data_IF_181442773921
#
_entry.id   IF_181442773921
#
_cell.length_a   1.000
_cell.length_b   1.000
_cell.length_c   1.000
_cell.angle_alpha   90.00
_cell.angle_beta   90.00
_cell.angle_gamma   90.00
#
_symmetry.space_group_name_H-M   'P 1'
#
loop_
_entity.id
_entity.type
_entity.pdbx_description
1 polymer ?
#
# COMPACT_ATOMS: atom_id res chain seq x y z
N UNK A 1 16.42 9.94 0.68
CA UNK A 1 17.11 9.84 2.08
C UNK A 1 17.48 8.52 2.36
N UNK A 2 18.38 7.71 2.13
CA UNK A 2 18.44 5.93 3.31
C UNK A 2 17.49 6.08 4.40
N UNK A 3 16.51 5.60 4.20
CA UNK A 3 16.07 5.05 5.25
C UNK A 3 17.11 3.62 5.63
N UNK A 4 18.03 3.89 6.47
CA UNK A 4 18.67 2.44 6.84
C UNK A 4 17.89 1.98 7.61
N UNK A 5 17.43 0.87 7.69
CA UNK A 5 16.65 -0.13 8.66
C UNK A 5 17.01 0.69 9.77
N UNK A 6 16.35 1.11 11.03
CA UNK A 6 16.72 1.37 12.25
C UNK A 6 16.83 0.03 12.95
N UNK A 7 16.15 -0.78 12.88
CA UNK A 7 15.97 -2.41 13.38
C UNK A 7 17.77 -2.72 13.16
N UNK A 8 18.03 -2.85 11.91
CA UNK A 8 19.73 -3.46 11.22
C UNK A 8 20.48 -2.80 12.79
N UNK A 9 20.32 -1.16 12.75
CA UNK A 9 21.41 -0.78 13.72
C UNK A 9 20.53 -0.86 15.10
N UNK A 10 19.90 -0.86 16.03
CA UNK A 10 19.33 -1.23 17.04
C UNK A 10 19.67 -2.41 17.76
N UNK A 11 19.88 -3.40 16.62
CA UNK A 11 20.23 -4.74 17.26
C UNK A 11 21.38 -4.50 17.67
N UNK A 12 22.79 -4.01 17.41
CA UNK A 12 24.21 -3.64 17.56
C UNK A 12 24.33 -2.68 18.49
N UNK A 13 23.63 -1.82 18.71
CA UNK A 13 23.95 -0.54 19.41
C UNK A 13 23.22 -1.30 21.17
N UNK A 14 21.74 -2.01 20.63
CA UNK A 14 21.67 -2.39 22.17
C UNK A 14 22.16 -3.65 22.75
N UNK A 15 23.19 -4.45 21.59
CA UNK A 15 23.71 -5.42 22.47
C UNK A 15 24.97 -4.91 23.04
N UNK A 16 25.64 -3.56 22.91
CA UNK A 16 26.85 -3.06 23.23
C UNK A 16 26.29 -2.31 24.49
N UNK A 17 24.80 -1.88 24.61
CA UNK A 17 24.86 -0.67 25.80
C UNK A 17 24.26 -1.47 26.65
N UNK A 18 23.78 -3.03 26.39
CA UNK A 18 23.30 -3.79 27.50
C UNK A 18 24.43 -3.88 28.79
N UNK A 19 25.73 -4.47 28.69
CA UNK A 19 26.44 -4.63 29.42
C UNK A 19 27.02 -3.69 30.39
N UNK A 20 27.61 -2.22 29.53
CA UNK A 20 27.75 -1.60 30.46
C UNK A 20 26.84 -0.87 31.82
N UNK A 21 25.63 -1.06 31.09
CA UNK A 21 23.80 -0.43 32.12
C UNK A 21 23.95 -1.53 33.08
N UNK A 22 24.13 -2.52 32.69
CA UNK A 22 23.71 -4.02 33.86
C UNK A 22 24.84 -4.46 34.49
N UNK A 23 25.83 -3.80 34.62
CA UNK A 23 27.21 -3.71 35.62
C UNK A 23 26.74 -2.28 35.98
N UNK A 24 26.14 -1.24 35.76
CA UNK A 24 25.91 -0.29 36.49
C UNK A 24 25.00 -0.65 37.58
N UNK A 25 23.44 -0.98 36.97
CA UNK A 25 22.25 -1.45 37.70
C UNK A 25 22.95 -2.70 38.51
N UNK A 26 23.61 -3.34 38.48
CA UNK A 26 24.10 -4.47 39.86
C UNK A 26 24.84 -3.78 40.84
N UNK A 27 25.76 -3.09 39.97
CA UNK A 27 26.32 -2.16 41.17
C UNK A 27 25.59 -1.18 42.28
N UNK A 28 24.34 -0.83 41.06
CA UNK A 28 23.69 0.04 42.12
C UNK A 28 22.81 -0.62 43.09
N UNK A 29 22.39 -2.01 42.56
CA UNK A 29 21.89 -3.34 43.58
C UNK A 29 22.30 -3.75 44.59
N UNK A 30 23.65 -3.60 44.75
CA UNK A 30 24.04 -3.62 46.02
C UNK A 30 24.28 -2.38 47.06
N UNK A 31 24.26 -1.34 46.46
CA UNK A 31 24.00 -0.43 47.68
C UNK A 31 22.54 0.03 47.71
N UNK A 32 21.51 0.55 46.84
CA UNK A 32 20.41 0.54 47.33
C UNK A 32 19.46 -0.87 47.79
N UNK A 33 18.86 -0.90 48.59
CA UNK A 33 18.09 -2.02 49.05
C UNK A 33 16.86 -1.91 48.48
N UNK A 34 16.07 -0.94 47.70
CA UNK A 34 14.80 -1.05 46.84
C UNK A 34 15.07 -1.81 45.76
N UNK A 35 16.88 -1.35 45.09
CA UNK A 35 16.63 -1.80 44.05
C UNK A 35 17.39 -3.17 44.17
N UNK A 36 17.79 -3.84 45.02
CA UNK A 36 18.17 -5.18 44.97
C UNK A 36 16.56 -5.63 44.95
N UNK A 37 15.81 -5.60 46.01
CA UNK A 37 14.33 -5.92 46.10
C UNK A 37 14.07 -6.44 45.05
N UNK A 38 13.57 -5.43 44.22
CA UNK A 38 13.35 -4.97 42.58
C UNK A 38 14.06 -6.00 41.86
N UNK A 39 15.62 -6.13 41.64
CA UNK A 39 15.87 -6.87 40.87
C UNK A 39 16.18 -8.48 41.29
N UNK A 40 15.83 -8.70 42.81
CA UNK A 40 15.51 -9.69 43.25
C UNK A 40 14.34 -10.60 43.00
N UNK A 41 13.23 -10.13 43.26
CA UNK A 41 11.74 -10.53 42.49
C UNK A 41 11.88 -10.42 40.81
N UNK A 42 12.05 -9.18 39.99
CA UNK A 42 12.15 -9.64 39.01
C UNK A 42 13.09 -10.91 38.29
N UNK A 43 14.47 -11.03 38.81
CA UNK A 43 15.38 -12.38 38.75
C UNK A 43 14.18 -13.67 38.43
N UNK A 44 13.45 -13.80 39.85
CA UNK A 44 12.92 -14.64 39.88
C UNK A 44 11.61 -14.78 38.91
N UNK A 45 10.83 -14.03 38.88
CA UNK A 45 9.97 -13.79 37.81
C UNK A 45 10.20 -14.59 36.51
N UNK A 46 11.91 -13.78 36.43
CA UNK A 46 12.45 -14.02 34.44
C UNK A 46 12.96 -15.52 35.24
N UNK A 47 12.91 -15.95 36.11
CA UNK A 47 13.40 -17.67 35.97
C UNK A 47 11.97 -18.34 36.16
N UNK A 48 10.89 -17.99 36.62
CA UNK A 48 9.88 -18.98 36.68
C UNK A 48 8.96 -18.87 35.50
N UNK A 49 9.14 -17.67 35.18
CA UNK A 49 8.63 -17.45 33.09
C UNK A 49 9.29 -18.74 32.76
N UNK A 50 10.88 -18.26 32.49
CA UNK A 50 12.08 -19.25 31.74
C UNK A 50 11.23 -20.43 31.68
N UNK A 51 11.39 -21.12 32.80
CA UNK A 51 11.15 -22.71 33.27
C UNK A 51 9.92 -23.22 32.51
N UNK A 52 8.82 -21.78 32.59
CA UNK A 52 7.43 -22.38 32.23
C UNK A 52 7.13 -22.25 30.80
N UNK A 53 7.82 -21.69 30.17
CA UNK A 53 8.19 -21.60 28.76
C UNK A 53 8.71 -23.06 27.84
N UNK A 54 10.16 -23.36 28.73
CA UNK A 54 10.62 -24.16 28.21
C UNK A 54 9.56 -25.67 28.51
N UNK A 55 8.89 -25.52 29.59
CA UNK A 55 8.36 -26.80 29.76
C UNK A 55 7.09 -27.09 29.02
N UNK A 56 6.67 -25.98 29.09
CA UNK A 56 5.46 -25.94 27.81
C UNK A 56 5.66 -25.75 26.25
N UNK A 57 7.15 -25.88 26.07
CA UNK A 57 7.30 -26.21 24.56
C UNK A 57 7.99 -27.62 24.59
N UNK A 58 8.08 -28.34 25.43
CA UNK A 58 8.16 -29.52 25.89
C UNK A 58 7.13 -30.52 25.91
N UNK A 59 6.27 -29.81 25.57
CA UNK A 59 4.76 -30.42 25.89
C UNK A 59 4.60 -31.25 27.23
N UNK A 60 4.91 -30.49 28.59
CA UNK A 60 5.06 -30.62 29.38
C UNK A 60 3.45 -29.97 30.03
N UNK A 61 2.19 -30.60 30.24
CA UNK A 61 1.01 -29.86 30.56
C UNK A 61 1.18 -29.13 32.14
N UNK A 62 1.87 -30.05 32.89
CA UNK A 62 1.56 -29.98 34.18
C UNK A 62 1.89 -28.94 35.13
N UNK A 63 1.61 -27.53 34.90
CA UNK A 63 2.63 -26.58 35.59
C UNK A 63 2.03 -26.50 36.89
N UNK A 64 0.69 -26.91 37.18
CA UNK A 64 0.42 -26.21 38.43
C UNK A 64 0.93 -27.48 39.68
N UNK A 65 2.09 -28.56 39.30
CA UNK A 65 2.21 -29.76 40.36
C UNK A 65 3.76 -29.31 40.42
N UNK A 66 4.38 -28.99 39.43
CA UNK A 66 5.83 -28.57 39.40
C UNK A 66 6.51 -27.28 40.42
N UNK A 67 7.21 -27.06 41.77
CA UNK A 67 7.80 -26.71 42.37
C UNK A 67 8.90 -26.30 41.59
N UNK A 68 8.67 -25.02 41.27
CA UNK A 68 9.95 -24.47 40.66
C UNK A 68 10.77 -24.06 41.82
N UNK A 69 11.90 -24.39 42.15
CA UNK A 69 13.24 -24.19 43.25
C UNK A 69 13.38 -22.65 42.75
N UNK A 70 13.22 -21.79 43.90
CA UNK A 70 13.64 -20.52 43.70
C UNK A 70 14.95 -20.51 43.65
N UNK A 71 15.59 -18.75 42.93
CA UNK A 71 17.03 -18.95 43.07
C UNK A 71 17.98 -18.58 43.95
N UNK A 72 19.16 -18.54 44.36
CA UNK A 72 20.03 -18.35 45.05
C UNK A 72 19.82 -16.69 44.95
N UNK A 73 19.53 -15.62 46.54
CA UNK A 73 19.42 -14.34 46.18
C UNK A 73 20.20 -13.47 45.00
N UNK A 74 21.45 -13.79 45.22
CA UNK A 74 22.62 -12.65 44.82
C UNK A 74 22.03 -13.21 43.15
N UNK A 75 22.28 -14.72 42.67
CA UNK A 75 21.79 -15.00 41.05
C UNK A 75 20.61 -14.59 41.30
N UNK A 76 19.48 -13.88 41.80
CA UNK A 76 18.30 -13.21 41.39
C UNK A 76 18.50 -11.86 41.02
N UNK A 77 19.61 -11.34 41.66
CA UNK A 77 19.50 -9.92 41.89
C UNK A 77 20.58 -9.67 40.56
N UNK A 78 21.17 -10.55 40.26
CA UNK A 78 22.17 -10.57 39.04
C UNK A 78 21.93 -10.63 37.64
N UNK A 79 20.53 -11.93 37.77
CA UNK A 79 19.49 -11.48 36.52
C UNK A 79 18.64 -10.10 36.07
N UNK A 80 17.67 -10.25 37.49
CA UNK A 80 17.38 -8.99 37.21
C UNK A 80 17.33 -7.82 36.84
N UNK A 81 19.02 -7.29 37.05
CA UNK A 81 19.51 -6.20 36.98
C UNK A 81 19.69 -6.63 35.42
N UNK A 82 20.14 -7.54 34.91
CA UNK A 82 20.76 -7.23 33.71
C UNK A 82 19.66 -7.53 32.37
N UNK A 83 18.24 -7.67 32.89
CA UNK A 83 17.05 -7.57 32.55
C UNK A 83 16.55 -6.48 32.25
N UNK A 84 16.70 -5.89 33.79
CA UNK A 84 16.03 -4.17 33.58
C UNK A 84 16.95 -3.32 33.05
N UNK A 85 18.36 -3.50 32.90
CA UNK A 85 19.38 -2.81 31.93
C UNK A 85 18.97 -2.96 30.43
N UNK A 86 18.56 -4.04 30.27
CA UNK A 86 18.22 -4.42 28.45
C UNK A 86 16.68 -3.26 28.17
N UNK A 87 15.37 -3.51 29.33
CA UNK A 87 14.46 -2.81 29.19
C UNK A 87 14.15 -1.84 28.77
N UNK A 88 15.34 -1.14 29.94
CA UNK A 88 15.40 0.19 29.93
C UNK A 88 15.96 0.77 28.64
N UNK A 89 16.67 0.07 27.74
CA UNK A 89 17.53 0.70 26.77
C UNK A 89 16.63 0.24 25.71
N UNK A 90 15.77 -0.72 25.90
CA UNK A 90 14.78 -1.05 24.78
C UNK A 90 13.21 0.26 24.68
N UNK A 91 12.67 0.38 25.76
CA UNK A 91 11.95 1.20 26.14
C UNK A 91 12.50 2.30 25.82
N UNK A 92 13.42 2.83 25.92
CA UNK A 92 13.87 4.34 25.67
C UNK A 92 14.09 4.36 23.95
N UNK A 93 14.46 3.14 23.34
CA UNK A 93 14.85 3.15 21.37
C UNK A 93 13.20 2.74 21.32
N UNK A 94 12.46 2.35 21.59
CA UNK A 94 11.38 2.25 21.64
C UNK A 94 10.20 3.07 21.04
N UNK A 95 10.42 4.10 22.27
CA UNK A 95 9.88 5.56 22.74
C UNK A 95 10.73 6.70 21.38
N UNK A 96 11.41 6.71 21.03
CA UNK A 96 11.97 7.45 20.23
C UNK A 96 11.37 6.86 18.68
N UNK A 97 11.68 5.81 18.75
CA UNK A 97 10.98 4.95 17.39
C UNK A 97 9.90 5.86 16.94
N UNK A 98 8.71 5.43 18.24
CA UNK A 98 7.42 5.62 18.00
C UNK A 98 7.37 7.87 18.24
N UNK A 99 8.00 8.22 18.14
CA UNK A 99 7.78 9.58 18.21
C UNK A 99 8.49 10.18 16.70
N UNK A 100 9.66 9.84 16.38
CA UNK A 100 9.52 9.55 14.75
C UNK A 100 8.88 9.01 14.14
N UNK A 101 8.03 8.53 14.13
CA UNK A 101 6.90 7.39 13.56
C UNK A 101 5.40 8.46 13.81
N UNK A 102 5.05 9.06 14.51
CA UNK A 102 4.53 10.14 14.84
C UNK A 102 4.33 11.19 13.95
N UNK A 103 5.77 11.60 14.03
CA UNK A 103 5.90 12.88 13.29
C UNK A 103 6.14 12.85 12.16
N UNK A 104 6.72 11.47 11.57
CA UNK A 104 6.99 11.11 10.07
C UNK A 104 5.51 10.81 9.16
N UNK A 105 4.84 10.47 9.92
CA UNK A 105 3.00 9.84 9.59
C UNK A 105 2.26 11.37 9.48
N UNK A 106 3.09 12.39 10.02
CA UNK A 106 1.94 13.68 9.38
C UNK A 106 2.27 13.68 8.18
N UNK A 107 3.56 13.79 8.01
CA UNK A 107 3.95 14.44 6.51
C UNK A 107 3.94 12.92 5.68
N UNK A 108 3.83 11.77 5.62
CA UNK A 108 3.09 11.30 4.60
C UNK A 108 1.98 10.96 4.31
N UNK A 109 0.94 11.35 5.48
CA UNK A 109 -0.60 11.40 5.12
C UNK A 109 -0.83 12.86 4.04
N UNK A 110 0.10 13.69 4.85
CA UNK A 110 -0.31 14.45 3.48
C UNK A 110 0.49 14.62 2.30
N UNK A 111 1.43 13.95 2.01
CA UNK A 111 1.48 13.29 0.31
C UNK A 111 0.87 12.59 0.38
N UNK A 112 -0.06 11.60 0.98
CA UNK A 112 -0.99 10.72 0.39
C UNK A 112 -2.39 11.43 -0.45
N UNK A 113 -2.59 12.40 0.89
CA UNK A 113 -3.66 12.80 0.24
C UNK A 113 -3.07 14.00 -1.04
N UNK A 114 -2.28 15.07 -1.13
CA UNK A 114 -1.45 15.39 -2.64
C UNK A 114 -1.59 14.58 -3.48
N UNK A 115 -1.41 12.91 -3.75
CA UNK A 115 -1.36 12.54 -4.08
C UNK A 115 -2.57 11.96 -4.86
N UNK A 116 -3.61 11.22 -3.80
CA UNK A 116 -5.18 11.45 -4.23
C UNK A 116 -5.59 12.74 -4.74
N UNK A 117 -5.38 13.73 -4.36
CA UNK A 117 -6.51 14.79 -4.99
C UNK A 117 -5.51 15.01 -6.06
N UNK A 118 -4.39 14.62 -6.89
CA UNK A 118 -3.47 14.63 -8.01
C UNK A 118 -4.58 13.44 -8.95
N UNK A 119 -4.95 12.36 -8.52
CA UNK A 119 -5.53 11.20 -9.43
C UNK A 119 -6.97 11.89 -9.38
N UNK A 120 -7.34 12.61 -8.79
CA UNK A 120 -8.75 12.61 -8.83
C UNK A 120 -8.99 13.68 -9.63
N UNK A 121 -8.12 14.39 -9.94
CA UNK A 121 -8.01 15.93 -10.80
C UNK A 121 -7.92 15.27 -12.02
N UNK A 122 -7.11 14.04 -12.59
CA UNK A 122 -6.63 13.75 -13.64
C UNK A 122 -7.96 12.62 -14.02
N UNK A 123 -8.72 11.96 -13.45
CA UNK A 123 -10.00 11.15 -13.90
C UNK A 123 -11.01 12.64 -14.22
N UNK A 124 -11.26 13.66 -13.67
CA UNK A 124 -11.76 14.89 -13.74
C UNK A 124 -11.68 15.10 -15.34
N UNK A 125 -10.10 15.81 -15.48
CA UNK A 125 -9.53 15.43 -16.76
C UNK A 125 -9.90 14.70 -18.00
N UNK A 126 -10.10 13.36 -17.58
CA UNK A 126 -10.21 12.49 -18.91
C UNK A 126 -11.46 12.85 -19.25
N UNK A 127 -12.77 12.61 -18.21
CA UNK A 127 -13.67 12.71 -17.88
C UNK A 127 -14.26 13.84 -19.12
N UNK A 128 -13.76 14.78 -18.48
CA UNK A 128 -14.04 16.02 -19.69
C UNK A 128 -13.55 15.65 -21.19
N UNK A 129 -12.28 15.35 -21.66
CA UNK A 129 -11.62 14.92 -22.58
C UNK A 129 -12.92 13.78 -23.58
N UNK A 130 -13.27 12.84 -22.48
CA UNK A 130 -14.28 12.02 -23.22
C UNK A 130 -15.38 12.77 -24.02
N UNK A 131 -16.13 13.53 -22.90
CA UNK A 131 -17.25 14.61 -23.33
C UNK A 131 -16.86 15.05 -24.42
N UNK A 132 -15.86 16.26 -24.48
CA UNK A 132 -15.20 16.73 -25.44
C UNK A 132 -15.23 15.56 -27.29
N UNK A 133 -14.94 14.66 -26.46
CA UNK A 133 -14.44 13.69 -28.01
C UNK A 133 -16.10 13.13 -28.30
N UNK A 134 -17.04 12.83 -27.55
CA UNK A 134 -18.54 12.20 -27.77
C UNK A 134 -18.97 13.38 -28.73
N UNK A 135 -19.12 14.67 -28.06
CA UNK A 135 -19.59 15.70 -28.52
C UNK A 135 -18.94 15.90 -30.24
N UNK A 136 -17.43 15.89 -30.50
CA UNK A 136 -17.15 15.87 -31.66
C UNK A 136 -17.46 14.55 -32.84
N UNK A 137 -17.52 13.66 -32.14
CA UNK A 137 -18.12 12.63 -32.53
C UNK A 137 -19.11 12.73 -32.91
N UNK A 138 -20.43 13.41 -32.43
CA UNK A 138 -21.98 13.66 -32.51
C UNK A 138 -21.90 14.31 -33.54
N UNK A 139 -20.79 15.62 -34.06
CA UNK A 139 -21.24 16.59 -34.87
C UNK A 139 -20.39 16.32 -36.44
N UNK A 140 -19.67 14.78 -35.96
CA UNK A 140 -18.89 14.02 -37.47
C UNK A 140 -19.93 13.20 -37.95
N UNK A 141 -21.07 12.47 -37.17
CA UNK A 141 -21.90 11.15 -37.08
C UNK A 141 -22.89 12.69 -38.13
N UNK A 142 -23.29 13.67 -37.73
CA UNK A 142 -24.45 14.46 -38.41
C UNK A 142 -23.79 15.11 -39.69
N UNK A 143 -22.23 15.46 -39.71
CA UNK A 143 -21.66 15.81 -41.61
C UNK A 143 -21.65 14.88 -42.17
N UNK A 144 -21.63 13.10 -41.80
CA UNK A 144 -21.41 12.41 -42.83
C UNK A 144 -23.25 12.30 -43.01
N UNK A 145 -23.75 12.32 -41.94
CA UNK A 145 -25.18 12.02 -42.23
C UNK A 145 -25.61 12.94 -43.47
N UNK A 146 -25.38 14.60 -43.56
CA UNK A 146 -25.53 15.15 -44.25
C UNK A 146 -25.12 15.53 -46.06
N UNK A 147 -23.50 14.58 -45.70
CA UNK A 147 -22.99 14.43 -46.56
C UNK A 147 -23.42 13.35 -47.65
N UNK A 148 -23.78 12.22 -47.01
CA UNK A 148 -24.83 11.16 -47.75
C UNK A 148 -26.23 11.51 -48.16
N UNK A 149 -26.78 12.10 -47.45
CA UNK A 149 -27.94 12.88 -48.20
C UNK A 149 -27.53 13.27 -49.77
N UNK A 150 -26.37 14.31 -49.42
CA UNK A 150 -26.00 15.28 -50.78
C UNK A 150 -25.56 14.11 -51.96
N UNK A 151 -25.04 13.11 -51.77
CA UNK A 151 -24.62 12.09 -52.66
C UNK A 151 -25.63 11.35 -52.87
N UNK A 152 -27.02 10.89 -52.24
CA UNK A 152 -28.28 10.21 -52.73
C UNK A 152 -29.05 11.12 -53.64
N UNK A 153 -29.12 12.65 -52.87
CA UNK A 153 -29.64 13.90 -53.81
C UNK A 153 -28.96 13.81 -55.19
N UNK A 154 -27.68 13.66 -55.45
CA UNK A 154 -26.95 14.18 -56.78
C UNK A 154 -27.33 12.74 -57.60
N UNK A 155 -26.96 11.55 -57.24
CA UNK A 155 -27.22 9.91 -57.38
C UNK A 155 -28.96 9.95 -58.69
N UNK A 156 -29.66 10.65 -57.90
CA UNK A 156 -31.28 10.32 -57.78
C UNK A 156 -31.48 11.43 -59.28
N UNK A 157 -30.62 12.10 -59.20
CA UNK A 157 -30.42 13.86 -60.14
C UNK A 157 -30.21 13.15 -61.68
N UNK A 158 -28.83 12.42 -61.05
CA UNK A 158 -28.04 11.86 -62.22
C UNK A 158 -28.60 10.41 -62.81
N UNK A 159 -29.61 9.34 -62.42
CA UNK A 159 -30.23 8.14 -63.05
C UNK A 159 -31.53 9.21 -63.43
N UNK A 160 -32.05 10.44 -63.04
CA UNK A 160 -33.38 11.19 -63.85
C UNK A 160 -32.68 11.47 -65.12
N UNK A 161 -31.41 12.12 -65.34
CA UNK A 161 -30.83 12.58 -66.27
C UNK A 161 -30.44 11.55 -67.76
N UNK A 162 -30.27 10.15 -66.96
CA UNK A 162 -29.76 9.03 -67.81
C UNK A 162 -31.43 8.62 -68.49
N UNK A 163 -32.53 8.14 -67.60
CA UNK A 163 -33.54 7.91 -67.97
C UNK A 163 -34.32 8.95 -69.67
N UNK A 164 -34.39 10.27 -68.71
CA UNK A 164 -34.38 11.35 -69.85
C UNK A 164 -33.90 11.06 -71.48
N UNK A 165 -32.37 11.15 -71.48
CA UNK A 165 -31.63 10.67 -72.10
C UNK A 165 -31.73 9.07 -73.09
N UNK A 166 -31.95 7.81 -72.01
CA UNK A 166 -32.32 6.57 -72.94
C UNK A 166 -33.95 7.39 -73.63
N UNK A 167 -34.74 8.07 -72.69
CA UNK A 167 -36.14 8.22 -73.79
C UNK A 167 -35.95 8.68 -74.96
N UNK A 168 -34.95 10.29 -74.87
CA UNK A 168 -34.64 10.88 -76.27
C UNK A 168 -34.06 9.84 -76.93
N UNK A 169 -33.14 8.89 -77.11
CA UNK A 169 -32.27 7.88 -77.72
C UNK A 169 -33.18 7.18 -78.34
N UNK A 170 -34.93 6.67 -77.93
CA UNK A 170 -35.64 5.48 -78.09
C UNK A 170 -36.42 6.12 -79.18
N UNK A 171 -36.68 7.67 -78.88
CA UNK A 171 -37.98 8.21 -79.82
C UNK A 171 -36.82 9.04 -80.81
N UNK A 172 -35.27 8.91 -81.11
CA UNK A 172 -34.51 9.16 -82.08
C UNK A 172 -34.44 8.04 -83.21
N UNK A 173 -34.46 6.92 -82.46
CA UNK A 173 -34.00 5.36 -83.56
C UNK A 173 -35.19 5.28 -83.72
N UNK A 174 -35.57 5.30 -85.45
CA UNK A 174 -36.77 5.16 -86.02
C UNK A 174 -36.52 3.37 -85.88
N UNK A 175 -37.67 2.54 -86.12
CA UNK A 175 -38.25 1.43 -85.44
C UNK A 175 -37.52 0.64 -86.84
N UNK A 176 -36.97 -0.53 -86.52
CA UNK A 176 -36.51 -1.27 -87.99
C UNK A 176 -37.59 -1.54 -88.94
N UNK A 177 -37.24 -1.61 -89.96
CA UNK A 177 -38.24 -1.39 -91.13
C UNK A 177 -38.55 -2.92 -91.48
N UNK A 178 -39.68 -3.79 -90.87
CA UNK A 178 -39.60 -4.66 -90.99
C UNK A 178 -40.01 -5.47 -92.26
N UNK A 179 -39.00 -6.16 -92.92
CA UNK A 179 -38.51 -6.52 -93.90
C UNK A 179 -39.78 -7.64 -94.32
N UNK A 180 -40.97 -7.69 -94.59
CA UNK A 180 -41.90 -9.14 -95.20
C UNK A 180 -41.54 -9.17 -96.32
N UNK A 181 -41.07 -10.59 -96.01
CA UNK A 181 -40.27 -11.41 -97.46
C UNK A 181 -40.35 -12.79 -97.18
#
# INVERSE_FOLDING_TARGET
MVAIPLFKVGGLLLRTLTKPVAKQLKQSAKTKPWLNSVCRSVGQYQHVVGVRIQMSMQGQIHWKTIQIKDLPADQAVDKGSEFLGETLIFSVAVIVAWYEYDRSSRSSKEKELKANEREFQRQQQIEMRFRTLEHLMASMEDEISALKQSVDDATAKLDLYKHEQAEAARKATPAPAARWW
#
